data_IF_125712251038
#
_entry.id   IF_125712251038
#
_cell.length_a   1.000
_cell.length_b   1.000
_cell.length_c   1.000
_cell.angle_alpha   90.00
_cell.angle_beta   90.00
_cell.angle_gamma   90.00
#
_symmetry.space_group_name_H-M   'P 1'
#
loop_
_entity.id
_entity.type
_entity.pdbx_description
1 polymer ?
#
# COMPACT_ATOMS: atom_id res chain seq x y z
N UNK A 1 -0.25 17.87 -16.47
CA UNK A 1 0.70 17.97 -15.50
C UNK A 1 1.59 16.67 -15.90
N UNK A 2 3.36 16.76 -15.84
CA UNK A 2 3.83 15.78 -16.09
C UNK A 2 3.83 14.62 -14.91
N UNK A 3 3.70 13.37 -15.20
CA UNK A 3 3.95 13.07 -13.90
C UNK A 3 4.85 13.32 -13.13
N UNK A 4 6.00 13.82 -13.38
CA UNK A 4 6.96 13.85 -12.32
C UNK A 4 6.63 14.61 -10.92
N UNK A 5 5.46 15.39 -11.60
CA UNK A 5 5.41 16.33 -10.69
C UNK A 5 4.10 15.25 -9.10
N UNK A 6 4.00 14.50 -9.59
CA UNK A 6 2.84 13.19 -8.17
C UNK A 6 3.56 13.33 -7.21
N UNK A 7 4.52 13.06 -7.17
CA UNK A 7 5.53 12.25 -5.90
C UNK A 7 5.44 12.77 -4.76
N UNK A 8 6.10 14.30 -4.94
CA UNK A 8 6.14 15.22 -3.72
C UNK A 8 4.90 15.33 -3.18
N UNK A 9 3.76 15.81 -4.38
CA UNK A 9 2.52 16.06 -3.58
C UNK A 9 1.94 14.62 -2.73
N UNK A 10 1.96 13.61 -3.17
CA UNK A 10 0.91 12.49 -2.67
C UNK A 10 1.64 12.07 -1.08
N UNK A 11 3.58 12.52 -1.09
CA UNK A 11 3.67 12.49 0.35
C UNK A 11 3.43 13.13 1.37
N UNK A 12 3.35 14.54 1.26
CA UNK A 12 2.45 15.36 1.56
C UNK A 12 1.19 15.36 1.95
N UNK A 13 0.17 14.76 1.22
CA UNK A 13 -1.22 14.33 1.18
C UNK A 13 -1.35 13.43 2.42
N UNK A 14 -0.36 12.03 2.42
CA UNK A 14 -0.16 10.97 2.96
C UNK A 14 0.40 11.68 4.66
N UNK A 15 1.04 12.11 4.68
CA UNK A 15 1.31 12.82 6.01
C UNK A 15 0.51 13.62 6.62
N UNK A 16 -0.56 14.91 5.67
CA UNK A 16 -1.48 15.33 6.23
C UNK A 16 -3.04 14.49 6.60
N UNK A 17 -2.78 13.76 5.69
CA UNK A 17 -4.05 12.47 5.95
C UNK A 17 -3.42 11.89 7.24
N UNK A 18 -2.41 11.53 7.66
CA UNK A 18 -2.28 10.67 8.75
C UNK A 18 -2.39 11.44 10.05
N UNK A 19 -2.38 12.74 10.02
CA UNK A 19 -2.13 13.81 11.08
C UNK A 19 -1.23 13.05 12.44
N UNK A 20 -0.34 12.70 11.90
CA UNK A 20 0.72 12.02 13.41
C UNK A 20 1.90 12.85 13.46
N UNK A 21 1.71 14.22 13.64
CA UNK A 21 2.71 14.82 13.81
C UNK A 21 3.97 14.76 13.76
N UNK A 22 4.19 13.68 12.48
CA UNK A 22 5.73 13.30 12.23
C UNK A 22 6.19 14.29 11.07
N UNK A 23 7.06 14.73 10.93
CA UNK A 23 8.27 15.87 9.89
C UNK A 23 8.06 14.78 8.56
N UNK A 24 7.94 15.18 7.46
CA UNK A 24 8.22 14.92 5.94
C UNK A 24 9.33 13.47 5.64
N UNK A 25 10.33 14.22 6.72
CA UNK A 25 11.54 12.63 6.46
C UNK A 25 11.72 12.10 7.33
N UNK A 26 10.44 12.17 8.18
CA UNK A 26 10.47 10.69 9.11
C UNK A 26 9.44 9.72 8.84
N UNK A 27 8.10 10.52 7.69
CA UNK A 27 7.31 9.42 6.64
C UNK A 27 7.80 9.46 5.51
N UNK A 28 8.65 9.78 5.41
CA UNK A 28 9.40 9.36 3.93
C UNK A 28 11.16 9.39 3.60
N UNK A 29 11.54 8.94 4.38
CA UNK A 29 13.38 9.00 4.45
C UNK A 29 13.84 9.45 3.53
N UNK A 30 13.82 8.41 2.26
CA UNK A 30 14.75 8.26 0.97
C UNK A 30 12.88 9.06 0.10
N UNK A 31 13.39 10.29 -0.48
CA UNK A 31 12.35 11.12 -1.22
C UNK A 31 13.15 11.03 -2.70
N UNK A 32 13.25 10.51 -3.43
CA UNK A 32 13.58 10.16 -4.93
C UNK A 32 13.06 11.37 -6.20
N UNK A 33 13.44 11.79 -6.72
CA UNK A 33 13.06 12.61 -7.72
C UNK A 33 12.47 11.94 -9.15
N UNK A 34 13.17 11.03 -9.77
CA UNK A 34 12.66 10.14 -10.75
C UNK A 34 11.72 9.12 -9.96
N UNK A 35 10.31 9.22 -11.12
CA UNK A 35 9.54 8.07 -11.07
C UNK A 35 9.87 6.68 -11.50
N UNK A 36 10.38 6.01 -11.09
CA UNK A 36 11.07 4.81 -11.27
C UNK A 36 11.27 4.38 -10.18
N UNK A 37 11.58 2.46 -10.10
CA UNK A 37 11.64 1.87 -9.15
C UNK A 37 12.96 2.57 -8.14
N UNK A 38 12.90 2.14 -6.30
CA UNK A 38 13.36 3.23 -5.59
C UNK A 38 14.22 2.70 -6.05
N UNK A 39 15.30 1.60 -6.30
CA UNK A 39 16.84 1.21 -6.46
C UNK A 39 17.38 1.69 -7.48
N UNK A 40 16.55 1.63 -8.29
CA UNK A 40 16.52 2.42 -9.71
C UNK A 40 17.14 4.24 -9.99
N UNK A 41 15.97 4.61 -9.26
CA UNK A 41 15.75 5.90 -8.95
C UNK A 41 17.06 6.68 -8.27
N UNK A 42 17.30 5.48 -6.77
CA UNK A 42 18.50 5.81 -5.90
C UNK A 42 19.81 5.64 -6.49
N UNK A 43 19.98 4.57 -7.30
CA UNK A 43 21.23 4.51 -7.88
C UNK A 43 21.70 6.01 -9.09
N UNK A 44 20.66 6.25 -9.86
CA UNK A 44 21.15 7.48 -10.42
C UNK A 44 20.58 8.97 -9.45
N UNK A 45 20.43 8.55 -8.49
CA UNK A 45 20.74 10.31 -7.59
C UNK A 45 21.72 9.68 -6.87
N UNK A 46 22.63 9.08 -6.49
CA UNK A 46 23.69 8.37 -6.06
C UNK A 46 23.30 8.30 -4.13
N UNK A 47 21.78 8.05 -3.95
CA UNK A 47 21.38 7.63 -2.68
C UNK A 47 21.75 6.47 -2.27
N UNK A 48 22.18 5.83 -1.33
CA UNK A 48 22.05 4.44 -0.68
C UNK A 48 20.75 4.37 0.07
N UNK A 49 19.80 3.26 -0.55
CA UNK A 49 19.13 2.98 0.68
C UNK A 49 19.50 2.07 1.70
N UNK A 50 19.21 2.47 2.98
CA UNK A 50 20.06 1.57 3.69
C UNK A 50 18.64 0.92 4.65
N UNK A 51 18.84 -0.66 4.35
CA UNK A 51 17.40 -1.60 4.68
C UNK A 51 17.72 -1.54 6.56
N UNK A 52 18.54 -1.67 7.07
CA UNK A 52 18.93 -2.18 8.53
C UNK A 52 18.63 -0.86 8.96
N UNK A 53 18.59 0.82 8.54
CA UNK A 53 18.10 1.41 9.01
C UNK A 53 16.35 2.10 9.02
N UNK A 54 16.22 0.95 7.85
CA UNK A 54 14.47 1.66 7.72
C UNK A 54 14.03 0.24 8.78
N UNK A 55 14.85 -0.81 8.77
CA UNK A 55 14.13 -1.66 10.06
C UNK A 55 13.90 -1.36 11.14
N UNK A 56 15.04 -0.56 11.61
CA UNK A 56 15.38 -0.23 13.07
C UNK A 56 13.85 1.05 13.62
N UNK A 57 13.60 1.84 12.48
CA UNK A 57 13.22 2.92 12.15
C UNK A 57 11.45 2.28 12.35
N UNK A 58 11.75 1.31 11.87
CA UNK A 58 9.90 0.91 11.31
C UNK A 58 9.91 0.06 13.05
N UNK A 59 10.78 -0.95 13.72
CA UNK A 59 10.29 -1.52 14.94
C UNK A 59 10.28 -0.56 15.85
N UNK A 60 10.83 1.13 15.74
CA UNK A 60 10.64 2.16 17.13
C UNK A 60 9.38 2.67 16.81
N UNK A 61 8.99 3.33 15.50
CA UNK A 61 7.80 3.45 15.07
C UNK A 61 6.28 2.46 15.74
N UNK A 62 6.03 1.08 15.27
CA UNK A 62 5.50 0.18 16.42
C UNK A 62 5.72 0.03 17.27
N UNK A 63 6.93 0.85 18.47
CA UNK A 63 5.99 1.20 19.73
C UNK A 63 5.68 2.24 20.03
N UNK A 64 5.96 3.36 19.09
CA UNK A 64 5.34 4.75 19.33
C UNK A 64 3.58 4.76 18.71
N UNK A 65 3.44 4.00 17.54
CA UNK A 65 1.72 4.45 16.87
C UNK A 65 0.97 3.05 17.59
N UNK A 66 -0.18 3.10 17.50
CA UNK A 66 -1.35 2.20 17.88
C UNK A 66 -1.64 1.60 16.16
N UNK A 67 -1.26 2.44 15.68
CA UNK A 67 -1.44 1.95 14.13
C UNK A 67 -0.46 2.77 13.34
N UNK A 68 0.17 1.68 12.07
CA UNK A 68 1.49 2.08 11.41
C UNK A 68 0.84 1.50 9.81
N UNK A 69 0.98 2.61 9.30
CA UNK A 69 0.54 1.64 7.60
C UNK A 69 1.93 2.22 6.93
N UNK A 70 2.07 1.08 6.37
CA UNK A 70 3.51 1.34 5.56
C UNK A 70 3.37 1.25 4.07
N UNK A 71 3.50 1.93 3.09
CA UNK A 71 3.23 2.12 2.04
C UNK A 71 4.37 2.06 1.06
N UNK A 72 4.95 1.20 0.47
CA UNK A 72 5.80 0.67 -0.50
C UNK A 72 5.45 1.76 -2.33
N UNK A 73 6.48 2.23 -2.79
CA UNK A 73 6.24 2.47 -3.93
C UNK A 73 6.17 1.85 -5.51
N UNK A 74 5.25 0.87 -5.84
CA UNK A 74 4.94 0.37 -6.36
C UNK A 74 4.42 -1.04 -5.84
N UNK A 75 4.12 -2.24 -6.63
CA UNK A 75 3.84 -3.47 -5.95
C UNK A 75 5.34 -4.14 -5.18
N UNK A 76 4.27 -5.25 -4.62
CA UNK A 76 5.49 -6.06 -3.47
C UNK A 76 6.45 -6.18 -3.96
N UNK A 77 6.77 -6.92 -5.14
CA UNK A 77 8.42 -7.53 -5.48
C UNK A 77 8.78 -6.16 -6.28
N UNK A 78 8.78 -4.75 -6.42
CA UNK A 78 9.69 -3.81 -6.55
C UNK A 78 10.81 -4.03 -5.86
N UNK A 79 11.86 -4.00 -6.44
CA UNK A 79 13.31 -3.37 -5.78
C UNK A 79 13.08 -2.12 -4.77
N UNK A 80 13.51 -2.17 -3.55
CA UNK A 80 13.95 -0.67 -3.11
C UNK A 80 15.26 -0.17 -2.66
N UNK A 81 15.99 -1.80 -3.06
CA UNK A 81 17.37 -1.88 -2.79
C UNK A 81 17.91 -2.54 -4.07
N UNK A 82 18.82 -2.79 -4.34
CA UNK A 82 19.66 -3.64 -5.31
C UNK A 82 19.02 -4.86 -4.97
N UNK A 83 18.92 -5.86 -3.44
CA UNK A 83 19.32 -7.26 -3.62
C UNK A 83 17.40 -6.78 -2.66
N UNK A 84 16.51 -6.40 -2.24
CA UNK A 84 15.76 -6.39 -1.74
C UNK A 84 14.32 -5.48 -2.47
N UNK A 85 13.72 -6.61 -1.99
CA UNK A 85 11.95 -6.04 -2.60
C UNK A 85 11.13 -5.95 -1.30
N UNK A 86 9.81 -4.92 -1.53
CA UNK A 86 9.39 -4.87 -0.41
C UNK A 86 8.76 -6.15 0.03
N UNK A 87 8.41 -7.04 -0.40
CA UNK A 87 8.17 -8.22 -0.25
C UNK A 87 9.41 -8.96 1.16
N UNK A 88 10.55 -8.56 0.79
CA UNK A 88 11.52 -8.78 1.75
C UNK A 88 11.66 -8.38 3.19
N UNK A 89 11.41 -6.80 3.28
CA UNK A 89 10.72 -5.69 3.96
C UNK A 89 9.80 -6.44 4.56
N UNK A 90 9.00 -6.39 4.57
CA UNK A 90 7.32 -6.89 4.93
C UNK A 90 7.71 -8.25 5.94
N UNK A 91 8.37 -9.32 5.20
CA UNK A 91 8.77 -10.46 5.77
C UNK A 91 9.78 -10.46 7.12
N UNK A 92 10.59 -9.51 6.88
CA UNK A 92 11.75 -9.30 7.77
C UNK A 92 11.26 -8.49 9.23
N UNK A 93 10.17 -7.46 8.88
CA UNK A 93 9.36 -6.94 9.90
C UNK A 93 8.18 -7.84 10.33
N UNK A 94 7.48 -8.70 9.70
CA UNK A 94 6.16 -9.32 10.36
C UNK A 94 5.14 -8.17 10.30
N UNK A 95 5.45 -7.89 8.84
CA UNK A 95 3.73 -6.89 8.86
C UNK A 95 2.44 -7.56 8.13
N UNK A 96 1.55 -7.24 8.47
CA UNK A 96 0.36 -7.63 7.79
C UNK A 96 0.10 -6.84 6.33
N UNK A 97 -0.06 -7.68 5.23
CA UNK A 97 -0.69 -6.75 3.78
C UNK A 97 -1.80 -6.55 3.48
N UNK A 98 -2.27 -5.46 3.59
CA UNK A 98 -3.44 -5.27 2.81
C UNK A 98 -3.35 -4.78 1.27
N UNK A 99 -3.63 -5.79 0.43
CA UNK A 99 -3.32 -5.51 -1.24
C UNK A 99 -4.32 -4.99 -1.38
N UNK A 100 -4.09 -3.80 -2.46
CA UNK A 100 -4.70 -2.29 -3.04
C UNK A 100 -4.42 -2.62 -4.25
N UNK A 101 -5.71 -2.77 -5.14
CA UNK A 101 -5.38 -3.34 -6.51
C UNK A 101 -6.21 -2.49 -7.21
N UNK A 102 -6.13 -1.83 -8.54
CA UNK A 102 -6.65 -0.50 -8.62
C UNK A 102 -7.78 -1.31 -9.53
N UNK A 103 -8.90 -0.89 -9.58
CA UNK A 103 -10.08 -1.87 -10.50
C UNK A 103 -10.39 -1.29 -11.54
N UNK A 104 -9.58 -2.35 -12.77
CA UNK A 104 -9.34 -2.18 -13.92
C UNK A 104 -8.71 -3.80 -14.63
N UNK A 105 -9.23 -3.62 -15.82
CA UNK A 105 -8.60 -4.95 -16.54
C UNK A 105 -7.18 -5.25 -16.38
N UNK A 106 -6.83 -6.46 -15.92
CA UNK A 106 -5.65 -6.88 -15.37
C UNK A 106 -5.74 -7.35 -13.78
N UNK A 107 -6.75 -6.65 -12.98
CA UNK A 107 -6.27 -6.81 -12.12
C UNK A 107 -6.83 -7.74 -11.35
N UNK A 108 -7.28 -8.84 -11.64
CA UNK A 108 -7.77 -9.83 -10.73
C UNK A 108 -6.12 -10.76 -11.21
N UNK A 109 -5.07 -10.32 -11.97
CA UNK A 109 -4.36 -11.52 -12.15
C UNK A 109 -3.27 -10.41 -11.22
N UNK A 110 -3.28 -8.97 -10.89
CA UNK A 110 -2.03 -8.79 -10.36
C UNK A 110 -2.62 -9.21 -8.80
N UNK A 111 -3.88 -8.68 -8.48
CA UNK A 111 -4.07 -9.19 -6.76
C UNK A 111 -3.77 -10.51 -6.40
N UNK A 112 -4.19 -11.43 -7.52
CA UNK A 112 -3.92 -13.03 -7.20
C UNK A 112 -2.12 -13.23 -7.22
N UNK A 113 -1.43 -13.14 -8.36
CA UNK A 113 0.16 -12.49 -8.01
C UNK A 113 0.66 -12.24 -6.78
N UNK A 114 -0.08 -10.84 -6.51
CA UNK A 114 0.18 -10.34 -5.32
C UNK A 114 0.42 -10.81 -4.06
N UNK A 115 -0.85 -11.93 -3.62
CA UNK A 115 -1.54 -12.49 -2.70
C UNK A 115 -0.73 -14.01 -2.70
N UNK A 116 -0.34 -14.49 -3.89
CA UNK A 116 0.91 -15.70 -3.93
C UNK A 116 1.61 -15.42 -3.72
N UNK A 117 2.49 -14.65 -4.04
CA UNK A 117 3.98 -13.82 -3.79
C UNK A 117 3.88 -13.77 -1.79
N UNK A 118 3.03 -13.26 -1.20
CA UNK A 118 3.23 -13.07 -0.10
C UNK A 118 3.09 -14.29 0.83
N UNK A 119 1.59 -15.29 0.57
CA UNK A 119 1.53 -16.72 0.77
C UNK A 119 2.89 -17.81 0.69
N UNK A 120 3.45 -17.71 -0.56
CA UNK A 120 4.99 -18.56 -0.80
C UNK A 120 5.87 -18.25 0.16
N UNK A 121 6.09 -16.85 0.25
CA UNK A 121 7.20 -16.27 1.35
C UNK A 121 6.88 -15.95 2.60
N UNK A 122 6.19 -16.55 2.93
CA UNK A 122 5.47 -16.73 5.04
C UNK A 122 5.06 -15.58 5.15
N UNK A 123 4.54 -13.76 4.33
CA UNK A 123 4.08 -13.26 4.51
C UNK A 123 2.62 -12.94 4.58
N UNK A 124 1.70 -12.40 5.69
CA UNK A 124 0.75 -12.60 5.87
C UNK A 124 -0.11 -11.15 5.39
N UNK A 125 -1.01 -11.87 4.31
CA UNK A 125 -1.91 -11.16 3.58
C UNK A 125 -3.29 -11.15 4.35
N UNK A 126 -3.63 -9.83 4.93
CA UNK A 126 -5.08 -9.44 5.74
C UNK A 126 -6.09 -9.35 5.01
N UNK A 127 -6.11 -9.25 3.57
CA UNK A 127 -7.22 -8.81 2.69
C UNK A 127 -6.55 -8.10 1.56
N UNK A 128 -7.93 -8.15 0.48
CA UNK A 128 -7.58 -7.45 -0.58
C UNK A 128 -8.81 -6.33 -0.65
N UNK A 129 -8.53 -5.43 -1.38
CA UNK A 129 -9.24 -4.08 -1.45
C UNK A 129 -8.96 -3.46 -3.22
N UNK A 130 -9.84 -3.70 -3.80
CA UNK A 130 -9.93 -3.22 -5.01
C UNK A 130 -9.99 -1.74 -4.79
N UNK A 131 -9.85 -0.51 -5.68
CA UNK A 131 -9.76 1.02 -5.46
C UNK A 131 -10.27 1.74 -7.22
N UNK A 132 -11.40 2.00 -6.93
CA UNK A 132 -11.93 2.83 -8.59
C UNK A 132 -11.15 4.26 -8.55
N UNK A 133 -10.67 4.08 -9.35
CA UNK A 133 -10.03 5.76 -9.98
C UNK A 133 -10.51 6.31 -11.23
N UNK A 134 -11.92 6.04 -11.47
CA UNK A 134 -12.83 6.39 -12.56
C UNK A 134 -13.87 6.60 -11.90
N UNK A 135 -14.85 7.56 -12.42
CA UNK A 135 -16.15 7.61 -12.14
C UNK A 135 -17.16 6.46 -12.42
N UNK A 136 -16.35 5.96 -14.05
CA UNK A 136 -17.58 5.03 -14.81
C UNK A 136 -17.46 3.96 -14.45
N UNK A 137 -18.56 3.35 -14.08
CA UNK A 137 -18.60 1.60 -13.77
C UNK A 137 -18.05 0.88 -15.57
N UNK A 138 -16.96 0.18 -15.77
CA UNK A 138 -16.80 -0.67 -16.94
C UNK A 138 -17.16 -1.73 -16.73
N UNK A 139 -17.74 -3.08 -17.28
CA UNK A 139 -18.06 -4.24 -17.21
C UNK A 139 -17.04 -5.18 -16.65
N UNK A 140 -15.76 -4.73 -16.93
CA UNK A 140 -14.66 -6.02 -15.91
C UNK A 140 -14.79 -5.10 -14.51
N UNK A 141 -14.51 -3.41 -14.27
CA UNK A 141 -14.61 -2.93 -12.94
C UNK A 141 -16.07 -3.77 -12.12
N UNK A 142 -17.00 -4.06 -12.80
CA UNK A 142 -18.30 -4.70 -11.91
C UNK A 142 -17.72 -6.14 -11.65
N UNK A 143 -17.10 -7.01 -12.16
CA UNK A 143 -17.07 -8.49 -12.36
C UNK A 143 -15.57 -8.72 -11.71
N UNK A 144 -15.23 -7.81 -11.58
CA UNK A 144 -13.43 -7.99 -11.10
C UNK A 144 -13.79 -8.74 -9.46
N UNK A 145 -14.69 -7.84 -8.11
CA UNK A 145 -14.53 -8.12 -7.51
C UNK A 145 -15.38 -9.38 -6.99
N UNK A 146 -16.39 -10.11 -7.68
CA UNK A 146 -16.77 -11.14 -7.86
C UNK A 146 -15.60 -12.40 -8.06
N UNK A 147 -14.99 -12.11 -8.77
CA UNK A 147 -14.06 -12.64 -9.47
C UNK A 147 -12.94 -13.02 -8.36
N UNK A 148 -12.30 -12.12 -7.88
CA UNK A 148 -11.11 -12.15 -6.98
C UNK A 148 -12.24 -12.86 -5.35
N UNK A 149 -12.78 -12.80 -5.00
CA UNK A 149 -13.57 -12.91 -3.75
C UNK A 149 -13.89 -14.78 -3.84
N UNK A 150 -13.96 -15.15 -5.04
CA UNK A 150 -14.42 -16.66 -5.53
C UNK A 150 -12.50 -16.78 -5.70
N UNK A 151 -11.67 -16.65 -5.99
CA UNK A 151 -10.65 -17.02 -6.22
C UNK A 151 -9.07 -16.87 -5.57
N UNK A 152 -9.59 -15.88 -4.84
CA UNK A 152 -8.04 -15.39 -3.62
C UNK A 152 -8.96 -16.27 -2.30
N UNK A 153 -7.22 -16.41 -1.58
CA UNK A 153 -7.81 -17.42 -0.13
C UNK A 153 -7.70 -15.86 1.24
N UNK A 154 -7.36 -14.82 1.05
CA UNK A 154 -7.45 -13.98 1.92
C UNK A 154 -8.90 -13.12 1.30
N UNK A 155 -9.33 -13.05 2.50
CA UNK A 155 -11.05 -11.95 2.08
C UNK A 155 -11.19 -10.65 1.74
N UNK A 156 -11.78 -10.47 0.74
CA UNK A 156 -12.30 -9.12 -0.20
C UNK A 156 -13.00 -8.52 0.84
N UNK A 157 -12.70 -7.00 1.12
CA UNK A 157 -12.97 -6.07 2.14
C UNK A 157 -14.15 -5.09 1.22
N UNK A 158 -14.00 -4.92 -0.25
CA UNK A 158 -14.94 -4.75 -1.10
C UNK A 158 -14.28 -3.84 -2.09
N UNK A 159 -14.57 -2.71 -2.80
CA UNK A 159 -14.32 -1.69 -3.68
C UNK A 159 -14.82 -0.57 -2.93
N UNK A 160 -13.27 0.16 -3.01
CA UNK A 160 -13.20 1.62 -2.55
C UNK A 160 -14.21 2.29 -3.80
N UNK A 161 -14.79 3.40 -3.77
CA UNK A 161 -15.51 3.94 -4.56
C UNK A 161 -14.68 5.34 -5.25
N UNK A 162 -14.82 5.61 -6.27
CA UNK A 162 -14.61 6.86 -6.84
C UNK A 162 -14.84 8.03 -6.01
N UNK A 163 -14.06 8.68 -5.43
CA UNK A 163 -14.32 9.80 -4.42
C UNK A 163 -13.46 11.44 -5.62
N UNK A 164 -13.81 12.41 -6.45
CA UNK A 164 -13.06 12.85 -6.72
C UNK A 164 -12.56 14.09 -5.95
N UNK A 165 -13.81 14.63 -4.55
CA UNK A 165 -13.67 15.61 -3.44
C UNK A 165 -13.29 15.21 -2.44
N UNK A 166 -12.72 14.01 -2.30
CA UNK A 166 -12.14 12.96 -1.11
C UNK A 166 -11.33 14.06 -0.36
N UNK A 167 -11.94 14.35 1.07
CA UNK A 167 -10.87 15.29 1.68
C UNK A 167 -10.56 14.12 3.35
N UNK A 168 -9.34 14.65 3.75
CA UNK A 168 -8.76 13.94 4.54
C UNK A 168 -9.81 14.01 5.56
N UNK A 169 -9.99 12.73 6.36
CA UNK A 169 -10.72 12.53 7.51
C UNK A 169 -12.67 12.35 7.90
N UNK A 170 -12.83 12.65 6.25
CA UNK A 170 -14.39 12.45 5.43
C UNK A 170 -14.64 11.68 4.97
N UNK A 171 -15.08 10.43 5.48
CA UNK A 171 -15.03 8.99 4.58
C UNK A 171 -17.16 8.99 5.00
N UNK A 172 -17.30 8.78 3.54
CA UNK A 172 -18.89 8.26 3.38
C UNK A 172 -19.06 6.16 3.39
N UNK A 173 -20.49 6.34 3.79
CA UNK A 173 -20.86 5.06 4.35
C UNK A 173 -19.48 3.77 4.17
N UNK A 174 -19.80 3.53 2.66
CA UNK A 174 -18.96 2.55 1.82
C UNK A 174 -17.85 2.65 2.32
N UNK A 175 -17.37 3.40 2.16
CA UNK A 175 -15.85 4.34 2.81
C UNK A 175 -15.35 3.75 4.03
N UNK A 176 -16.67 3.92 5.21
CA UNK A 176 -16.40 3.43 6.61
C UNK A 176 -16.68 1.64 7.18
N UNK A 177 -17.38 1.18 6.33
CA UNK A 177 -17.56 -0.19 6.14
C UNK A 177 -16.67 -0.86 5.54
N UNK A 178 -15.88 -0.27 4.52
CA UNK A 178 -14.26 -1.28 4.06
C UNK A 178 -13.35 -0.72 5.39
N UNK A 179 -13.06 0.73 5.40
CA UNK A 179 -12.51 0.89 6.51
C UNK A 179 -12.20 0.38 7.87
N UNK A 180 -13.83 -0.28 8.45
CA UNK A 180 -14.54 -1.05 9.61
C UNK A 180 -13.89 -2.21 9.28
N UNK A 181 -13.73 -2.79 8.41
CA UNK A 181 -13.72 -4.55 7.83
C UNK A 181 -12.03 -4.93 8.40
N UNK A 182 -11.22 -3.82 7.37
CA UNK A 182 -9.67 -3.47 7.39
C UNK A 182 -9.48 -3.56 9.31
N UNK A 183 -9.89 -2.86 10.17
CA UNK A 183 -9.15 -2.55 11.28
C UNK A 183 -9.94 -4.07 12.20
N UNK A 184 -11.00 -4.19 12.30
CA UNK A 184 -11.45 -5.37 12.61
C UNK A 184 -10.36 -6.68 12.38
N UNK A 185 -9.94 -6.91 10.78
CA UNK A 185 -9.12 -7.99 10.67
C UNK A 185 -7.80 -7.90 11.57
N UNK A 186 -6.82 -6.29 11.39
CA UNK A 186 -5.73 -6.02 11.38
C UNK A 186 -5.79 -6.59 13.06
N UNK A 187 -6.77 -6.14 13.80
CA UNK A 187 -6.86 -6.50 15.45
C UNK A 187 -7.34 -7.73 15.55
N UNK A 188 -7.51 -8.97 14.83
CA UNK A 188 -7.63 -9.99 14.85
C UNK A 188 -6.00 -10.80 14.36
N UNK A 189 -5.11 -10.35 13.89
CA UNK A 189 -3.87 -10.57 13.73
C UNK A 189 -2.77 -9.70 14.62
N UNK A 190 -3.35 -9.24 15.23
CA UNK A 190 -2.04 -9.48 16.60
C UNK A 190 -1.88 -10.12 17.57
N UNK A 191 -1.19 -10.38 18.28
CA UNK A 191 -0.48 -11.57 18.83
C UNK A 191 -1.39 -11.48 20.09
#
# INVERSE_FOLDING_TARGET
PPRSTLFPYTTLFRSAAANSGQTLAEVCPYRLREPLAPAVAAQREGVTIDFPNIYSELKSLKKTFEILLVEGAGGILVPFTEHMTYLDLVVAADLPVLIVAGNRLGCINHALLTERACLTSGARPMGIILNNFVGTETPDALSNQEVIERMARSPMFGTWPYNPVASPGRLENREREIAAAVLSALRMMEP
#
